data_IF_319563016581
#
_entry.id   IF_319563016581
#
_cell.length_a   1.000
_cell.length_b   1.000
_cell.length_c   1.000
_cell.angle_alpha   90.00
_cell.angle_beta   90.00
_cell.angle_gamma   90.00
#
_symmetry.space_group_name_H-M   'P 1'
#
loop_
_entity.id
_entity.type
_entity.pdbx_description
1 polymer ?
#
# COMPACT_ATOMS: atom_id res chain seq x y z
N UNK A 1 33.43 2.56 -53.19
CA UNK A 1 32.73 3.07 -51.37
C UNK A 1 32.06 3.73 -51.39
N UNK A 2 31.43 4.94 -52.29
CA UNK A 2 30.20 5.56 -51.77
C UNK A 2 29.11 5.54 -51.40
N UNK A 3 28.75 4.46 -52.44
CA UNK A 3 27.16 3.72 -52.60
C UNK A 3 27.30 3.05 -50.83
N UNK A 4 28.05 2.28 -50.58
CA UNK A 4 27.97 1.66 -49.05
C UNK A 4 27.66 2.75 -47.95
N UNK A 5 28.41 3.44 -47.90
CA UNK A 5 27.80 4.71 -47.10
C UNK A 5 26.63 5.68 -46.80
N UNK A 6 26.13 5.65 -48.11
CA UNK A 6 24.82 6.39 -48.26
C UNK A 6 23.89 5.14 -47.75
N UNK A 7 24.10 3.70 -48.43
CA UNK A 7 22.80 2.56 -47.37
C UNK A 7 22.94 3.09 -45.80
N UNK A 8 24.15 3.37 -45.51
CA UNK A 8 24.12 2.49 -43.81
C UNK A 8 23.33 4.17 -43.44
N UNK A 9 23.30 4.89 -43.79
CA UNK A 9 22.60 6.54 -43.55
C UNK A 9 21.22 6.23 -43.58
N UNK A 10 21.02 5.52 -44.52
CA UNK A 10 19.71 5.56 -44.84
C UNK A 10 19.35 4.77 -43.91
N UNK A 11 19.47 3.62 -43.93
CA UNK A 11 19.23 2.67 -42.47
C UNK A 11 19.24 3.41 -41.23
N UNK A 12 19.64 4.02 -40.59
CA UNK A 12 19.52 4.76 -39.51
C UNK A 12 18.45 5.80 -39.57
N UNK A 13 18.29 6.18 -40.64
CA UNK A 13 17.30 7.09 -40.92
C UNK A 13 16.07 6.74 -40.66
N UNK A 14 15.74 5.50 -41.03
CA UNK A 14 14.78 4.57 -41.23
C UNK A 14 14.57 4.00 -39.73
N UNK A 15 15.46 3.18 -39.11
CA UNK A 15 15.24 3.01 -38.19
C UNK A 15 15.13 4.28 -36.49
N UNK A 16 15.20 4.90 -36.76
CA UNK A 16 14.68 6.38 -35.96
C UNK A 16 13.08 6.93 -36.44
N UNK A 17 12.54 6.42 -37.30
CA UNK A 17 11.44 7.14 -37.91
C UNK A 17 10.58 5.95 -37.06
N UNK A 18 10.83 4.73 -36.75
CA UNK A 18 9.87 4.08 -36.42
C UNK A 18 9.22 4.32 -34.76
N UNK A 19 10.63 4.71 -33.77
CA UNK A 19 10.30 5.04 -32.48
C UNK A 19 9.38 6.48 -32.42
N UNK A 20 8.51 6.52 -32.96
CA UNK A 20 7.04 7.70 -32.77
C UNK A 20 6.08 7.22 -32.84
N UNK A 21 6.08 5.82 -32.63
CA UNK A 21 4.60 5.68 -32.14
C UNK A 21 4.34 6.13 -31.11
N UNK A 22 4.00 7.25 -30.56
CA UNK A 22 3.57 7.77 -29.77
C UNK A 22 1.65 6.85 -29.69
N UNK A 23 2.08 6.04 -28.71
CA UNK A 23 0.74 5.04 -28.21
C UNK A 23 0.26 6.23 -27.72
N UNK A 24 -1.19 6.77 -27.75
CA UNK A 24 -1.78 7.98 -27.11
C UNK A 24 -3.11 7.02 -26.58
N UNK A 25 -2.83 6.10 -25.46
CA UNK A 25 -3.46 5.30 -25.11
C UNK A 25 -4.29 6.55 -24.69
N UNK A 26 -5.62 6.16 -24.74
CA UNK A 26 -6.35 7.07 -24.62
C UNK A 26 -6.83 6.57 -22.89
N UNK A 27 -7.11 7.31 -21.97
CA UNK A 27 -6.00 6.97 -20.41
C UNK A 27 -8.10 7.46 -20.21
N UNK A 28 -9.25 6.50 -20.32
CA UNK A 28 -10.05 6.60 -20.56
C UNK A 28 -10.68 7.01 -18.48
N UNK A 29 -9.88 7.74 -17.86
CA UNK A 29 -10.11 7.85 -16.79
C UNK A 29 -11.96 8.30 -16.06
N UNK A 30 -11.98 6.77 -15.58
CA UNK A 30 -13.72 6.61 -14.98
C UNK A 30 -13.12 7.68 -13.04
N UNK A 31 -13.60 8.15 -12.92
CA UNK A 31 -13.68 8.40 -11.62
C UNK A 31 -14.75 8.19 -10.62
N UNK A 32 -14.18 7.22 -9.41
CA UNK A 32 -14.82 6.25 -8.50
C UNK A 32 -14.98 7.16 -7.38
N UNK A 33 -16.02 7.49 -7.27
CA UNK A 33 -16.11 8.49 -5.62
C UNK A 33 -17.32 7.78 -5.05
N UNK A 34 -17.85 8.18 -3.88
CA UNK A 34 -18.48 8.25 -2.28
C UNK A 34 -20.03 7.86 -3.06
N UNK A 35 -20.57 8.00 -4.33
CA UNK A 35 -22.02 8.02 -4.66
C UNK A 35 -21.80 6.88 -5.56
N UNK A 36 -20.46 6.17 -5.77
CA UNK A 36 -20.20 4.88 -6.49
C UNK A 36 -19.74 3.51 -5.33
N UNK A 37 -20.00 4.23 -4.19
CA UNK A 37 -19.58 3.27 -3.13
C UNK A 37 -18.16 3.69 -2.35
N UNK A 38 -17.67 4.43 -2.92
CA UNK A 38 -16.28 4.55 -1.66
C UNK A 38 -16.67 4.79 -0.31
N UNK A 39 -16.02 5.01 0.33
CA UNK A 39 -16.56 5.10 2.61
C UNK A 39 -16.33 6.28 2.56
N UNK A 40 -15.54 6.92 2.23
CA UNK A 40 -15.25 8.56 2.30
C UNK A 40 -14.35 9.21 0.83
N UNK A 41 -14.63 10.57 0.69
CA UNK A 41 -13.89 10.80 -0.15
C UNK A 41 -12.48 11.78 0.16
N UNK A 42 -11.82 11.83 1.69
CA UNK A 42 -10.81 11.55 1.70
C UNK A 42 -10.16 10.33 1.50
N UNK A 43 -9.11 9.98 0.63
CA UNK A 43 -8.81 8.97 0.75
C UNK A 43 -7.14 9.61 0.95
N UNK A 44 -6.40 8.11 1.85
CA UNK A 44 -5.13 8.34 2.65
C UNK A 44 -3.94 7.49 1.74
N UNK A 45 -4.62 6.42 1.04
CA UNK A 45 -3.58 5.52 0.87
C UNK A 45 -4.03 4.53 -0.05
N UNK A 46 -3.14 3.72 -0.87
CA UNK A 46 -3.92 2.75 -1.73
C UNK A 46 -2.49 1.64 -1.57
N UNK A 47 -2.79 0.59 -2.02
CA UNK A 47 -2.25 -0.60 -1.97
C UNK A 47 -2.90 -1.83 -2.94
N UNK A 48 -1.99 -2.15 -3.88
CA UNK A 48 -2.58 -3.26 -4.86
C UNK A 48 -2.15 -4.99 -4.61
N UNK A 49 -2.85 -5.90 -4.21
CA UNK A 49 -2.46 -7.01 -4.26
C UNK A 49 -2.03 -7.82 -5.34
N UNK A 50 -1.94 -9.17 -4.65
CA UNK A 50 -1.94 -9.98 -5.65
C UNK A 50 -2.29 -10.22 -6.49
N UNK A 51 -4.05 -10.56 -6.27
CA UNK A 51 -5.30 -10.72 -6.74
C UNK A 51 -6.08 -9.53 -7.68
N UNK A 52 -5.15 -8.45 -7.80
CA UNK A 52 -5.54 -7.28 -8.71
C UNK A 52 -6.29 -6.56 -7.70
N UNK A 53 -7.05 -6.62 -6.71
CA UNK A 53 -7.26 -5.79 -5.72
C UNK A 53 -7.47 -4.64 -5.72
N UNK A 54 -7.85 -3.52 -5.46
CA UNK A 54 -7.09 -2.31 -5.08
C UNK A 54 -7.59 -1.91 -3.96
N UNK A 55 -6.87 -1.89 -2.36
CA UNK A 55 -7.26 -1.45 -1.32
C UNK A 55 -7.11 -0.17 -1.08
N UNK A 56 -8.40 0.56 -0.52
CA UNK A 56 -8.38 2.31 -0.50
C UNK A 56 -8.57 2.56 1.05
N UNK A 57 -7.55 3.18 1.39
CA UNK A 57 -7.80 3.65 2.92
C UNK A 57 -8.29 4.84 2.88
N UNK A 58 -9.28 4.92 3.69
CA UNK A 58 -10.10 6.40 3.77
C UNK A 58 -10.09 7.02 5.30
N UNK A 59 -10.82 8.23 5.72
CA UNK A 59 -10.86 8.48 6.67
C UNK A 59 -12.00 8.13 7.66
N UNK A 60 -13.04 7.20 6.70
CA UNK A 60 -13.69 6.42 7.28
C UNK A 60 -14.04 5.05 6.76
N UNK A 61 -12.69 4.10 6.83
CA UNK A 61 -12.81 2.68 6.59
C UNK A 61 -12.17 2.36 5.56
N UNK A 62 -11.71 1.46 5.39
CA UNK A 62 -11.04 0.44 4.20
C UNK A 62 -12.02 0.14 2.95
N UNK A 63 -12.00 0.25 2.03
CA UNK A 63 -12.44 -0.44 1.04
C UNK A 63 -11.19 -0.88 -0.02
N UNK A 64 -12.00 -2.39 -0.36
CA UNK A 64 -11.61 -3.13 -1.77
C UNK A 64 -12.15 -3.06 -2.75
N UNK A 65 -11.75 -2.74 -3.62
CA UNK A 65 -11.98 -1.93 -5.11
C UNK A 65 -11.91 -3.58 -6.13
N UNK A 66 -12.83 -4.36 -6.66
CA UNK A 66 -12.84 -5.68 -7.70
C UNK A 66 -12.92 -4.79 -9.34
N UNK A 67 -12.62 -3.39 -9.37
CA UNK A 67 -12.39 -2.94 -10.64
C UNK A 67 -13.85 -2.25 -11.19
N UNK A 68 -14.95 -2.67 -10.45
CA UNK A 68 -16.30 -2.60 -10.87
C UNK A 68 -17.07 -2.08 -9.31
N UNK A 69 -16.87 -2.66 -8.26
CA UNK A 69 -17.83 -2.29 -7.38
C UNK A 69 -16.62 -1.92 -6.00
N UNK A 70 -17.12 -1.30 -5.00
CA UNK A 70 -16.47 -1.42 -3.73
C UNK A 70 -17.02 -1.97 -2.30
N UNK A 71 -16.77 -2.85 -2.14
CA UNK A 71 -16.37 -3.60 -0.57
C UNK A 71 -15.89 -2.90 0.43
N UNK A 72 -16.86 -2.44 1.48
CA UNK A 72 -16.59 -1.65 2.45
C UNK A 72 -16.70 -2.33 3.70
N UNK A 73 -14.98 -2.15 4.55
CA UNK A 73 -14.84 -2.63 5.66
C UNK A 73 -15.05 -1.48 6.67
N UNK A 74 -15.76 -1.23 8.15
CA UNK A 74 -15.23 -0.71 8.75
C UNK A 74 -15.97 -1.37 10.82
N UNK A 75 -15.85 -0.81 11.32
CA UNK A 75 -16.02 -1.29 12.87
C UNK A 75 -17.74 -1.90 12.82
N UNK A 76 -17.64 -2.92 13.31
CA UNK A 76 -19.16 -3.95 13.59
C UNK A 76 -18.78 -4.37 15.09
N UNK A 77 -19.47 -4.00 15.87
CA UNK A 77 -19.74 -4.31 17.42
C UNK A 77 -20.34 -5.59 17.71
N UNK A 78 -21.19 -6.11 16.64
CA UNK A 78 -21.70 -7.07 16.51
C UNK A 78 -20.41 -8.49 16.10
N UNK A 79 -19.90 -8.01 15.26
CA UNK A 79 -18.87 -8.60 14.79
C UNK A 79 -17.14 -8.87 15.20
N UNK A 80 -16.85 -9.59 16.19
CA UNK A 80 -15.49 -9.34 16.92
C UNK A 80 -14.18 -9.34 15.95
N UNK A 81 -14.34 -9.63 14.51
CA UNK A 81 -13.34 -10.10 13.40
C UNK A 81 -13.65 -8.84 12.82
N UNK A 82 -14.25 -7.81 13.13
CA UNK A 82 -14.65 -6.34 12.15
C UNK A 82 -13.27 -5.54 12.30
N UNK A 83 -12.66 -4.69 11.13
CA UNK A 83 -11.70 -3.99 11.44
C UNK A 83 -12.21 -3.31 12.64
N UNK A 84 -11.33 -2.65 13.37
CA UNK A 84 -11.56 -1.89 14.67
C UNK A 84 -11.30 -0.44 14.75
N UNK A 85 -10.78 -0.38 13.66
CA UNK A 85 -10.49 1.40 13.13
C UNK A 85 -11.36 1.99 11.75
N UNK A 86 -11.58 2.91 11.68
CA UNK A 86 -12.29 3.91 10.66
C UNK A 86 -10.94 4.68 10.27
N UNK A 87 -10.33 5.65 10.36
CA UNK A 87 -9.22 6.25 10.06
C UNK A 87 -7.87 5.82 9.07
N UNK A 88 -7.90 5.14 8.14
CA UNK A 88 -6.92 4.03 7.60
C UNK A 88 -5.77 5.17 6.98
N UNK A 89 -4.49 5.09 7.44
CA UNK A 89 -3.48 5.73 7.17
C UNK A 89 -2.81 5.26 5.78
N UNK A 90 -2.28 4.11 6.28
CA UNK A 90 -1.25 3.17 5.41
C UNK A 90 -2.08 1.76 4.69
N UNK A 91 -1.98 0.82 3.89
CA UNK A 91 -2.24 -0.04 4.03
C UNK A 91 -0.78 -0.98 3.22
N UNK A 92 0.19 -1.85 3.61
CA UNK A 92 0.75 -2.70 2.83
C UNK A 92 0.20 -4.27 3.13
N UNK A 93 0.68 -5.74 2.02
CA UNK A 93 0.68 -6.32 2.34
C UNK A 93 1.97 -7.49 2.14
N UNK A 94 1.79 -8.95 2.40
CA UNK A 94 2.85 -9.62 1.97
C UNK A 94 2.80 -10.33 1.13
N UNK A 95 1.95 -10.37 -0.30
CA UNK A 95 1.67 -10.67 -1.37
C UNK A 95 1.18 -12.60 -1.41
N UNK A 96 0.80 -12.54 -0.25
CA UNK A 96 0.28 -14.38 0.38
C UNK A 96 -1.04 -13.92 1.12
N UNK A 97 -1.59 -13.16 0.82
CA UNK A 97 -3.40 -13.02 1.20
C UNK A 97 -3.12 -12.01 2.87
N UNK A 98 -1.69 -12.15 3.23
CA UNK A 98 -2.04 -10.88 4.67
C UNK A 98 -2.25 -9.58 4.23
N UNK A 99 -2.66 -8.26 4.68
CA UNK A 99 -2.34 -7.25 4.92
C UNK A 99 -2.34 -6.46 6.01
N UNK A 100 -1.25 -5.48 5.73
CA UNK A 100 -1.19 -4.70 7.32
C UNK A 100 -1.40 -3.16 6.98
N UNK A 101 -2.35 -2.99 8.38
CA UNK A 101 -3.50 -1.60 8.12
C UNK A 101 -3.29 -0.90 8.99
N UNK A 102 -2.37 0.27 9.05
CA UNK A 102 -2.26 1.52 9.95
C UNK A 102 -3.06 2.25 10.23
N UNK A 103 -3.47 3.05 11.39
CA UNK A 103 -4.29 3.94 12.08
C UNK A 103 -2.96 4.91 12.72
N UNK A 104 -3.52 5.66 13.27
CA UNK A 104 -2.31 6.96 14.02
C UNK A 104 -1.91 5.75 14.95
N UNK A 105 -2.68 5.15 16.10
CA UNK A 105 -2.79 4.37 16.69
C UNK A 105 -3.05 2.79 16.97
N UNK A 106 -2.74 2.17 16.24
CA UNK A 106 -2.51 0.69 16.13
C UNK A 106 -2.06 0.22 14.49
N UNK A 107 -2.01 -0.87 14.15
CA UNK A 107 -1.84 -1.58 13.41
C UNK A 107 -2.76 -2.64 13.42
N UNK A 108 -3.49 -3.20 12.53
CA UNK A 108 -4.63 -4.66 12.45
C UNK A 108 -3.86 -5.07 11.50
N UNK A 109 -3.91 -6.81 11.39
CA UNK A 109 -4.15 -7.45 10.30
C UNK A 109 -4.82 -7.96 9.81
N UNK A 110 -5.30 -7.74 8.34
CA UNK A 110 -6.64 -8.80 8.40
C UNK A 110 -6.20 -9.99 7.33
N UNK A 111 -6.47 -11.49 7.86
CA UNK A 111 -6.20 -12.51 6.52
C UNK A 111 -7.45 -12.74 6.10
N UNK A 112 -7.04 -12.55 4.62
CA UNK A 112 -7.70 -12.66 3.54
C UNK A 112 -8.82 -13.49 3.47
N UNK A 113 -8.11 -14.59 3.67
CA UNK A 113 -8.35 -15.81 3.41
C UNK A 113 -9.26 -16.20 4.63
N UNK A 114 -8.80 -15.96 5.71
CA UNK A 114 -10.14 -16.05 6.81
C UNK A 114 -11.05 -15.21 7.14
N UNK A 115 -11.17 -14.07 6.16
CA UNK A 115 -11.70 -12.99 5.71
C UNK A 115 -11.54 -12.13 7.86
N UNK A 116 -10.83 -12.24 8.11
CA UNK A 116 -10.57 -11.94 9.83
C UNK A 116 -9.18 -10.74 10.03
N UNK A 117 -10.42 -9.53 10.92
CA UNK A 117 -9.22 -8.70 11.63
C UNK A 117 -8.55 -9.29 12.77
N UNK A 118 -7.75 -8.63 12.70
CA UNK A 118 -7.15 -8.84 14.64
C UNK A 118 -6.02 -7.36 14.70
N UNK A 119 -6.06 -6.92 16.15
CA UNK A 119 -4.88 -6.06 16.48
C UNK A 119 -4.06 -6.25 16.23
N UNK A 120 -2.57 -6.34 15.67
CA UNK A 120 -1.69 -6.66 16.09
C UNK A 120 -0.65 -5.67 16.94
N UNK A 121 -0.63 -4.51 17.29
CA UNK A 121 0.04 -3.92 17.64
C UNK A 121 -0.95 -2.16 18.19
N UNK A 122 -1.14 -2.25 19.02
CA UNK A 122 -1.54 -0.88 19.71
C UNK A 122 -0.34 0.03 20.15
N UNK A 123 -0.78 1.35 19.88
CA UNK A 123 0.09 2.46 20.42
C UNK A 123 0.64 3.63 18.83
N UNK A 124 1.09 4.41 19.40
CA UNK A 124 1.56 5.29 18.50
C UNK A 124 2.38 5.03 17.41
N UNK A 125 1.81 4.80 15.91
CA UNK A 125 2.62 4.16 14.82
C UNK A 125 3.02 5.28 13.87
N UNK A 126 4.09 5.64 13.49
CA UNK A 126 4.51 6.45 12.24
C UNK A 126 4.34 6.21 10.82
N UNK A 127 4.55 4.72 10.73
CA UNK A 127 4.80 3.83 9.62
C UNK A 127 4.90 2.17 9.67
N UNK A 128 4.53 1.68 8.74
CA UNK A 128 4.72 0.25 8.18
C UNK A 128 5.22 0.00 7.10
N UNK A 129 5.69 -1.48 6.72
CA UNK A 129 6.63 -1.56 5.81
C UNK A 129 6.75 -3.07 5.58
N UNK A 130 6.07 -3.61 4.86
CA UNK A 130 6.57 -5.43 4.75
C UNK A 130 7.43 -5.78 3.52
N UNK A 131 8.53 -6.26 4.09
CA UNK A 131 9.74 -6.18 3.11
C UNK A 131 10.92 -7.31 3.74
N UNK A 132 11.31 -7.95 3.02
CA UNK A 132 12.42 -9.24 3.37
C UNK A 132 11.71 -10.04 4.74
N UNK A 133 10.59 -10.30 3.95
CA UNK A 133 9.59 -11.59 4.65
C UNK A 133 9.47 -11.16 6.33
N UNK A 134 9.21 -10.03 6.64
CA UNK A 134 9.14 -9.29 7.41
C UNK A 134 8.08 -7.73 7.77
N UNK A 135 7.56 -7.71 8.35
CA UNK A 135 6.66 -6.59 9.33
C UNK A 135 7.35 -5.85 9.59
N UNK A 136 7.64 -4.53 9.05
CA UNK A 136 8.02 -3.59 9.61
C UNK A 136 7.43 -2.11 10.50
N UNK A 137 7.85 -1.91 11.87
CA UNK A 137 6.99 -1.12 12.42
C UNK A 137 7.24 0.10 12.78
N UNK A 138 7.31 1.16 12.31
CA UNK A 138 8.42 2.50 12.99
C UNK A 138 7.16 3.28 13.74
N UNK A 139 7.82 3.67 15.16
CA UNK A 139 6.78 4.36 15.81
C UNK A 139 8.12 5.68 16.21
N UNK A 140 7.88 7.01 16.65
CA UNK A 140 8.53 7.87 17.05
C UNK A 140 9.54 7.64 17.57
N UNK A 141 10.10 7.01 17.91
CA UNK A 141 11.40 6.54 18.33
C UNK A 141 12.10 5.20 18.52
N UNK A 142 11.33 4.41 17.69
CA UNK A 142 12.05 2.76 17.72
C UNK A 142 11.47 2.56 16.60
N UNK A 143 12.01 1.52 15.59
CA UNK A 143 11.51 0.24 14.52
C UNK A 143 12.03 -1.11 15.66
N UNK A 144 10.58 -1.93 15.02
CA UNK A 144 10.16 -2.95 15.33
C UNK A 144 10.26 -4.10 14.00
N UNK A 145 10.35 -5.29 14.57
CA UNK A 145 10.80 -6.00 12.97
C UNK A 145 9.64 -7.59 13.55
N UNK A 146 8.87 -7.97 13.47
CA UNK A 146 7.93 -8.91 13.08
C UNK A 146 8.63 -9.95 11.78
N UNK A 147 9.06 -10.89 12.28
CA UNK A 147 9.14 -12.13 11.59
C UNK A 147 8.26 -13.03 11.67
N UNK A 148 7.78 -13.32 12.71
CA UNK A 148 6.21 -13.78 13.06
C UNK A 148 5.42 -13.56 13.81
N UNK A 149 4.33 -12.92 13.21
CA UNK A 149 3.58 -12.24 13.87
C UNK A 149 2.26 -12.53 14.74
N UNK A 150 2.38 -14.09 15.69
CA UNK A 150 2.26 -14.61 17.00
C UNK A 150 2.85 -14.38 17.82
N UNK A 151 4.39 -13.93 17.75
CA UNK A 151 5.45 -13.72 18.25
C UNK A 151 5.62 -12.18 18.98
N UNK A 152 6.31 -12.10 19.86
CA UNK A 152 6.58 -10.41 20.27
C UNK A 152 7.89 -10.15 19.38
N UNK A 153 7.66 -8.98 18.67
CA UNK A 153 8.85 -8.36 17.72
C UNK A 153 9.58 -8.11 18.11
N UNK A 154 11.24 -8.19 17.33
CA UNK A 154 12.23 -7.89 17.74
C UNK A 154 12.38 -5.99 17.69
N UNK A 155 12.79 -5.35 18.71
CA UNK A 155 13.41 -4.21 18.54
C UNK A 155 14.58 -4.00 17.73
N UNK A 156 14.12 -3.41 16.58
CA UNK A 156 15.35 -3.62 15.54
C UNK A 156 16.50 -2.50 15.95
N UNK A 157 15.89 -1.19 16.30
CA UNK A 157 16.69 0.12 16.34
C UNK A 157 15.58 1.49 17.42
N UNK A 158 16.49 1.76 18.10
CA UNK A 158 16.14 3.26 18.73
C UNK A 158 16.67 4.40 18.41
N UNK A 159 16.06 5.36 18.03
CA UNK A 159 16.51 6.70 18.67
C UNK A 159 17.03 7.02 19.58
N UNK A 160 18.42 7.83 19.68
CA UNK A 160 18.55 8.62 20.71
C UNK A 160 17.65 9.83 21.15
N UNK A 161 17.19 9.59 22.26
CA UNK A 161 16.27 10.79 22.99
C UNK A 161 17.12 11.94 22.93
N UNK A 162 16.56 12.97 22.31
CA UNK A 162 17.26 14.46 21.89
C UNK A 162 17.90 15.31 23.30
N UNK A 163 17.77 14.18 24.64
CA UNK A 163 17.97 15.33 26.04
C UNK A 163 19.67 14.82 26.57
N UNK A 164 19.89 14.14 25.54
CA UNK A 164 21.69 13.88 26.15
C UNK A 164 23.08 15.36 25.86
N UNK A 165 22.59 16.28 24.70
CA UNK A 165 23.25 17.21 24.56
C UNK A 165 23.17 18.09 24.95
N UNK A 166 23.05 18.68 26.40
CA UNK A 166 23.07 20.00 26.91
C UNK A 166 23.60 19.81 28.52
N UNK A 167 25.15 19.47 28.38
CA UNK A 167 25.99 20.13 28.90
C UNK A 167 26.85 20.77 28.36
#
# INVERSE_FOLDING_TARGET
MAKAKFLVVYCLFISGLCCMANVTKDINMRFKDVRQGLSHQTVNCFYQDEFGFLWIGTQDGLNRFDGRKFEVFKPDNANPYSININNIRQVCGNKAGLLFIRSLQSVTLYDMRLNRFRVLREGEVAGICYAHDALWIATGKEIYRYRNLDQAPELFFSFPSDEEDVL
#
